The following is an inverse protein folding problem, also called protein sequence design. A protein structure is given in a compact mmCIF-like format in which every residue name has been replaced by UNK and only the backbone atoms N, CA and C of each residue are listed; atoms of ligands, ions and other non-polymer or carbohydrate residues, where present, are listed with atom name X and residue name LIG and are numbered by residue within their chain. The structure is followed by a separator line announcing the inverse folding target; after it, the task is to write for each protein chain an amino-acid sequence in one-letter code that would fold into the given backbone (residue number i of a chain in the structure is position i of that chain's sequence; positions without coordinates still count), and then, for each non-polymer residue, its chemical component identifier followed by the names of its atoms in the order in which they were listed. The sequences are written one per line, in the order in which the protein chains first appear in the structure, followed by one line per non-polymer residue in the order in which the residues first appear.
data_IF_168575950104
#
_entry.id   IF_168575950104
#
_cell.length_a   1.000
_cell.length_b   1.000
_cell.length_c   1.000
_cell.angle_alpha   90.00
_cell.angle_beta   90.00
_cell.angle_gamma   90.00
#
_symmetry.space_group_name_H-M   'P 1'
#
loop_
_entity.id
_entity.type
_entity.pdbx_description
1 polymer ?
#
# COMPACT_ATOMS: atom_id res chain seq x y z
N UNK A 1 22.36 62.80 13.89
CA UNK A 1 23.09 61.79 14.26
C UNK A 1 22.85 60.74 14.93
N UNK A 2 21.36 60.54 16.36
CA UNK A 2 21.00 59.59 16.66
C UNK A 2 20.58 58.70 15.96
N UNK A 3 19.87 58.69 14.78
CA UNK A 3 18.89 57.96 13.55
C UNK A 3 20.15 57.28 13.10
N UNK A 4 21.13 57.49 12.67
CA UNK A 4 22.21 57.06 12.25
C UNK A 4 23.08 56.13 12.77
N UNK A 5 23.39 56.70 14.52
CA UNK A 5 23.92 55.83 15.12
C UNK A 5 22.93 54.53 15.51
N UNK A 6 21.59 54.67 15.55
CA UNK A 6 20.50 53.62 15.75
C UNK A 6 20.40 52.37 14.48
N UNK A 7 20.93 53.11 12.95
CA UNK A 7 21.09 52.18 11.51
C UNK A 7 21.80 51.87 11.80
N UNK A 8 23.63 52.04 12.01
CA UNK A 8 24.64 51.42 12.23
C UNK A 8 24.54 50.15 13.42
N UNK A 9 24.09 50.70 14.48
CA UNK A 9 23.71 49.71 15.77
C UNK A 9 22.68 48.60 15.26
N UNK A 10 21.67 48.75 14.46
CA UNK A 10 20.69 47.80 13.78
C UNK A 10 21.68 47.13 13.21
N UNK A 11 21.95 47.60 11.97
CA UNK A 11 23.27 47.00 10.93
C UNK A 11 24.25 46.29 11.14
N UNK A 12 25.06 46.33 12.39
CA UNK A 12 25.74 46.08 13.02
C UNK A 12 25.36 44.69 14.12
N UNK A 13 24.20 44.80 14.34
CA UNK A 13 23.33 43.70 15.03
C UNK A 13 23.07 42.34 14.27
N UNK A 14 22.35 42.88 13.20
CA UNK A 14 21.84 42.73 11.56
C UNK A 14 23.14 41.06 11.53
N UNK A 15 24.04 42.37 10.84
CA UNK A 15 25.21 41.34 10.77
C UNK A 15 26.05 40.29 11.72
N UNK A 16 25.63 40.63 13.12
CA UNK A 16 26.29 39.18 14.13
C UNK A 16 25.08 38.40 14.17
N UNK A 17 23.57 38.69 13.93
CA UNK A 17 22.62 38.03 13.68
C UNK A 17 22.50 37.09 13.00
N UNK A 18 23.14 37.57 11.62
CA UNK A 18 22.13 36.86 9.83
C UNK A 18 23.25 35.60 10.29
N UNK A 19 24.49 35.26 10.38
CA UNK A 19 25.28 33.62 10.20
C UNK A 19 24.09 33.13 11.22
N UNK A 20 23.90 33.39 12.64
CA UNK A 20 23.27 32.35 13.32
C UNK A 20 22.32 32.20 13.15
N UNK A 21 21.17 33.12 12.48
CA UNK A 21 20.27 32.86 11.84
C UNK A 21 20.33 31.83 10.78
N UNK A 22 21.19 32.03 9.47
CA UNK A 22 21.55 31.43 8.57
C UNK A 22 21.68 29.95 8.80
N UNK A 23 22.22 30.04 10.38
CA UNK A 23 22.83 28.32 10.72
C UNK A 23 21.56 27.45 10.79
N UNK A 24 20.67 27.79 11.73
CA UNK A 24 19.32 27.70 12.24
C UNK A 24 18.30 27.18 11.27
N UNK A 25 18.40 28.15 9.72
CA UNK A 25 17.62 28.32 9.21
C UNK A 25 18.28 26.86 8.27
N UNK A 26 19.73 26.61 7.83
CA UNK A 26 19.83 25.92 7.88
C UNK A 26 19.64 24.60 8.37
N UNK A 27 20.44 24.48 9.86
CA UNK A 27 19.80 23.11 10.74
C UNK A 27 18.25 22.62 10.83
N UNK A 28 17.25 23.83 10.56
CA UNK A 28 15.94 23.53 10.36
C UNK A 28 15.55 22.60 9.72
N UNK A 29 16.04 22.97 7.94
CA UNK A 29 15.69 22.70 6.94
C UNK A 29 16.50 20.97 6.82
N UNK A 30 17.67 21.22 7.63
CA UNK A 30 18.05 19.70 7.56
C UNK A 30 17.51 18.49 8.26
N UNK A 31 16.54 19.04 9.74
CA UNK A 31 15.91 18.14 10.26
C UNK A 31 14.46 18.08 9.95
N UNK A 32 14.17 18.93 8.79
CA UNK A 32 12.65 18.61 8.16
C UNK A 32 13.22 17.59 7.24
N UNK A 33 14.01 17.96 6.03
CA UNK A 33 14.65 17.05 5.17
C UNK A 33 14.67 15.72 6.10
N UNK A 34 15.38 15.44 6.77
CA UNK A 34 15.67 13.75 7.65
C UNK A 34 14.40 13.54 8.30
N UNK A 35 13.34 14.39 8.41
CA UNK A 35 11.95 14.09 8.75
C UNK A 35 11.31 13.43 7.87
N UNK A 36 11.71 13.97 6.69
CA UNK A 36 10.33 13.71 5.29
C UNK A 36 11.22 12.13 5.03
N UNK A 37 12.70 11.62 4.94
CA UNK A 37 12.88 10.75 4.01
C UNK A 37 12.84 9.52 5.26
N UNK A 38 12.59 10.00 6.62
CA UNK A 38 12.21 9.02 7.48
C UNK A 38 10.80 8.68 7.35
N UNK A 39 9.53 9.74 6.85
CA UNK A 39 8.12 9.62 6.50
C UNK A 39 8.17 8.59 5.28
N UNK A 40 9.09 9.10 4.33
CA UNK A 40 9.28 8.14 2.99
C UNK A 40 9.61 6.65 3.06
N UNK A 41 10.45 6.82 4.04
CA UNK A 41 11.13 5.28 4.10
C UNK A 41 9.94 4.45 4.59
N UNK A 42 9.07 5.01 5.59
CA UNK A 42 7.74 4.21 6.40
C UNK A 42 7.02 4.16 5.61
N UNK A 43 6.35 4.98 4.42
CA UNK A 43 5.34 4.74 3.60
C UNK A 43 5.88 3.45 2.51
N UNK A 44 7.41 3.67 1.72
CA UNK A 44 7.62 2.85 1.22
C UNK A 44 7.91 1.05 1.78
N UNK A 45 8.02 0.38 3.15
CA UNK A 45 7.74 -0.18 4.10
C UNK A 45 6.49 -0.42 3.71
N UNK A 46 5.29 0.27 4.75
CA UNK A 46 4.25 -0.07 4.42
C UNK A 46 3.45 -0.46 3.73
N UNK A 47 3.39 0.49 1.88
CA UNK A 47 3.37 0.24 0.59
C UNK A 47 3.72 -1.16 0.57
N UNK A 48 5.25 -1.93 0.60
CA UNK A 48 5.64 -3.43 0.70
C UNK A 48 4.56 -3.80 1.60
N UNK A 49 4.51 -4.15 2.40
CA UNK A 49 3.58 -4.61 3.15
C UNK A 49 2.01 -4.97 2.64
N UNK A 50 1.68 -4.09 2.31
CA UNK A 50 0.21 -3.86 1.34
C UNK A 50 0.25 -4.85 0.36
N UNK A 51 1.49 -4.67 -0.63
CA UNK A 51 1.54 -5.19 -1.55
C UNK A 51 1.83 -6.61 -1.52
N UNK A 52 2.48 -6.98 -0.10
CA UNK A 52 2.77 -8.67 -0.13
C UNK A 52 1.12 -9.25 0.82
N UNK A 53 0.35 -8.18 1.33
CA UNK A 53 -0.69 -9.00 2.12
C UNK A 53 -1.73 -8.65 0.77
N UNK A 54 -1.84 -8.40 -0.27
CA UNK A 54 -2.66 -8.15 -1.41
C UNK A 54 -2.53 -9.77 -2.65
N UNK A 55 -0.94 -9.85 -2.94
CA UNK A 55 -0.57 -10.97 -3.34
C UNK A 55 -0.85 -12.09 -2.59
N UNK A 56 -0.71 -12.46 -0.89
CA UNK A 56 -1.46 -13.50 -0.18
C UNK A 56 -2.80 -13.43 -0.45
N UNK A 57 -3.40 -12.55 -0.09
CA UNK A 57 -5.24 -12.43 -0.78
C UNK A 57 -5.45 -12.74 -1.79
N UNK A 58 -5.05 -12.88 -3.05
CA UNK A 58 -4.95 -12.59 -4.60
C UNK A 58 -4.73 -14.55 -4.29
N UNK A 59 -3.66 -15.21 -3.71
CA UNK A 59 -3.62 -16.42 -3.54
C UNK A 59 -4.75 -17.42 -3.16
N UNK A 60 -5.51 -16.48 -1.95
CA UNK A 60 -6.67 -17.44 -1.03
C UNK A 60 -7.75 -17.48 -2.33
N UNK A 61 -7.68 -15.91 -2.75
CA UNK A 61 -9.21 -15.92 -4.02
C UNK A 61 -8.83 -16.83 -5.21
N UNK A 62 -7.26 -16.93 -5.60
CA UNK A 62 -7.72 -18.06 -6.55
C UNK A 62 -7.76 -19.19 -6.46
N UNK A 63 -7.47 -19.83 -4.94
CA UNK A 63 -7.41 -21.17 -4.21
C UNK A 63 -9.30 -21.34 -4.21
N UNK A 64 -9.37 -20.63 -3.58
CA UNK A 64 -11.35 -20.22 -3.43
C UNK A 64 -12.13 -20.90 -4.99
N UNK A 65 -11.94 -20.14 -5.93
CA UNK A 65 -11.88 -19.96 -7.05
C UNK A 65 -11.95 -21.64 -7.57
N UNK A 66 -10.83 -21.58 -7.61
CA UNK A 66 -10.33 -23.02 -8.40
C UNK A 66 -11.32 -24.38 -7.30
N UNK A 67 -11.24 -24.16 -6.19
CA UNK A 67 -12.06 -25.42 -5.42
C UNK A 67 -13.76 -25.27 -5.65
N UNK A 68 -14.36 -23.61 -6.28
CA UNK A 68 -15.45 -23.75 -6.04
C UNK A 68 -16.34 -24.11 -8.00
N UNK A 69 -14.78 -24.05 -8.76
CA UNK A 69 -14.90 -24.78 -10.05
C UNK A 69 -15.05 -26.16 -10.09
N UNK A 70 -13.77 -26.59 -9.48
CA UNK A 70 -13.95 -28.03 -8.84
C UNK A 70 -15.41 -28.65 -8.38
N UNK A 71 -16.16 -27.91 -7.70
CA UNK A 71 -17.25 -28.53 -7.09
C UNK A 71 -18.06 -28.75 -8.08
N UNK A 72 -18.37 -27.43 -9.06
CA UNK A 72 -19.18 -27.46 -9.91
C UNK A 72 -18.86 -28.62 -10.34
N UNK A 73 -18.13 -28.59 -11.20
CA UNK A 73 -17.65 -30.04 -12.48
C UNK A 73 -17.82 -30.94 -11.79
N UNK A 74 -17.68 -31.48 -10.85
CA UNK A 74 -18.11 -32.53 -9.75
C UNK A 74 -19.24 -32.57 -9.39
N UNK A 75 -19.82 -31.60 -9.14
CA UNK A 75 -21.65 -31.80 -8.95
C UNK A 75 -22.75 -32.32 -10.38
N UNK A 76 -21.87 -31.37 -11.47
CA UNK A 76 -22.34 -31.42 -12.55
C UNK A 76 -22.59 -33.06 -13.04
N UNK A 77 -21.20 -33.73 -13.05
CA UNK A 77 -20.77 -34.91 -12.92
C UNK A 77 -21.46 -36.14 -11.99
N UNK A 78 -21.63 -35.87 -11.48
CA UNK A 78 -22.70 -36.53 -10.57
C UNK A 78 -24.71 -36.58 -11.23
N UNK A 79 -25.04 -35.27 -11.16
CA UNK A 79 -26.05 -35.07 -12.03
C UNK A 79 -26.17 -35.98 -12.94
N UNK A 80 -25.36 -35.87 -13.86
CA UNK A 80 -25.25 -36.25 -15.13
C UNK A 80 -25.42 -38.06 -15.15
N UNK A 81 -24.15 -38.57 -14.11
CA UNK A 81 -24.41 -39.99 -13.81
C UNK A 81 -25.91 -40.40 -13.65
N UNK A 82 -26.64 -39.69 -12.82
CA UNK A 82 -27.79 -39.95 -12.21
C UNK A 82 -28.65 -39.99 -13.27
N UNK A 83 -28.81 -38.86 -14.53
CA UNK A 83 -29.57 -39.05 -15.63
C UNK A 83 -29.36 -39.98 -16.70
N UNK A 84 -27.93 -40.58 -16.18
CA UNK A 84 -27.92 -41.39 -17.12
C UNK A 84 -27.94 -43.08 -16.73
N UNK A 85 -28.00 -43.18 -15.53
CA UNK A 85 -28.88 -43.90 -14.60
C UNK A 85 -30.13 -44.57 -15.08
N UNK A 86 -30.99 -43.36 -14.94
CA UNK A 86 -32.31 -42.60 -14.82
C UNK A 86 -32.89 -43.57 -16.52
N UNK A 87 -31.96 -43.41 -17.10
CA UNK A 87 -32.30 -43.25 -18.97
C UNK A 87 -31.83 -44.60 -19.04
N UNK A 88 -31.05 -45.32 -18.72
CA UNK A 88 -30.56 -46.61 -18.66
C UNK A 88 -31.83 -47.75 -17.91
N UNK A 89 -31.72 -47.15 -16.65
CA UNK A 89 -33.30 -47.77 -16.26
C UNK A 89 -34.53 -47.85 -16.64
N UNK A 90 -34.87 -46.83 -17.32
CA UNK A 90 -36.02 -46.97 -18.59
C UNK A 90 -35.67 -47.76 -19.81
N UNK A 91 -34.64 -47.78 -20.32
CA UNK A 91 -34.55 -48.22 -21.29
C UNK A 91 -34.54 -49.97 -21.33
N UNK A 92 -33.93 -50.29 -20.15
CA UNK A 92 -34.45 -51.88 -19.47
C UNK A 92 -35.65 -52.07 -19.34
N UNK A 93 -36.36 -51.07 -18.38
CA UNK A 93 -37.97 -51.93 -18.47
C UNK A 93 -38.70 -51.63 -19.48
N UNK A 94 -38.30 -50.83 -20.95
CA UNK A 94 -38.92 -50.73 -21.84
C UNK A 94 -38.66 -52.49 -22.87
N UNK A 95 -37.37 -52.88 -22.49
CA UNK A 95 -36.89 -53.72 -23.46
C UNK A 95 -37.60 -54.93 -23.10
#
# INVERSE_FOLDING_TARGET
MQEEQRRAAHSDLGRLAYPSFARSVVARRENIQRSIDEVEKQAAGVTEELQAAYRELKKYEIAADSEAQRDRVEYARQVQAELDDIALGRHVRKA
#
